data_IF_207685474265
#
_entry.id   IF_207685474265
#
_cell.length_a   1.000
_cell.length_b   1.000
_cell.length_c   1.000
_cell.angle_alpha   90.00
_cell.angle_beta   90.00
_cell.angle_gamma   90.00
#
_symmetry.space_group_name_H-M   'P 1'
#
loop_
_entity.id
_entity.type
_entity.pdbx_description
1 polymer ?
#
# COMPACT_ATOMS: atom_id res chain seq x y z
N UNK A 1 57.27 -17.46 -1.57
CA UNK A 1 55.81 -17.43 -0.91
C UNK A 1 56.15 -16.43 0.50
N UNK A 2 55.18 -15.26 0.35
CA UNK A 2 55.16 -14.63 1.86
C UNK A 2 54.59 -15.55 2.61
N UNK A 3 55.37 -15.18 4.47
CA UNK A 3 55.02 -15.79 5.79
C UNK A 3 54.34 -14.70 6.48
N UNK A 4 53.05 -14.93 7.01
CA UNK A 4 52.59 -13.81 8.00
C UNK A 4 51.76 -12.93 7.79
N UNK A 5 50.63 -13.28 8.24
CA UNK A 5 49.92 -11.83 8.75
C UNK A 5 49.27 -12.84 10.09
N UNK A 6 50.33 -11.99 11.16
CA UNK A 6 50.21 -12.54 12.61
C UNK A 6 49.54 -11.06 13.25
N UNK A 7 48.68 -10.97 13.97
CA UNK A 7 48.28 -10.09 14.57
C UNK A 7 47.41 -9.24 14.18
N UNK A 8 45.69 -9.49 14.03
CA UNK A 8 45.04 -8.39 14.25
C UNK A 8 44.95 -7.73 15.84
N UNK A 9 45.63 -6.77 16.28
CA UNK A 9 45.41 -6.32 17.96
C UNK A 9 43.78 -6.02 17.69
N UNK A 10 42.49 -6.10 18.37
CA UNK A 10 41.79 -5.96 19.02
C UNK A 10 41.77 -4.41 19.29
N UNK A 11 41.18 -3.85 18.84
CA UNK A 11 41.08 -2.34 19.06
C UNK A 11 40.45 -2.05 19.94
N UNK A 12 40.86 -2.08 21.38
CA UNK A 12 39.62 -1.63 22.03
C UNK A 12 38.97 -0.14 22.38
N UNK A 13 37.61 0.00 21.97
CA UNK A 13 37.19 1.12 22.12
C UNK A 13 36.85 1.20 23.18
N UNK A 14 37.35 2.60 23.57
CA UNK A 14 37.19 3.39 25.44
C UNK A 14 35.53 3.56 25.44
N UNK A 15 34.59 3.73 26.16
CA UNK A 15 33.57 3.46 26.54
C UNK A 15 33.73 5.28 27.00
N UNK A 16 32.98 5.94 26.17
CA UNK A 16 32.29 7.44 26.48
C UNK A 16 31.38 7.33 27.58
N UNK A 17 32.07 7.95 28.81
CA UNK A 17 31.29 8.04 29.97
C UNK A 17 29.57 8.98 29.87
N UNK A 18 29.01 8.41 30.10
CA UNK A 18 27.57 9.09 29.76
C UNK A 18 27.52 10.83 30.36
N UNK A 19 27.90 11.43 29.94
CA UNK A 19 27.76 12.97 30.15
C UNK A 19 25.81 13.00 30.04
N UNK A 20 25.45 12.17 29.58
CA UNK A 20 23.95 12.39 29.31
C UNK A 20 23.05 12.12 30.57
N UNK A 21 23.54 11.64 31.65
CA UNK A 21 23.27 11.79 33.07
C UNK A 21 22.68 13.13 33.49
N UNK A 22 23.55 13.84 33.64
CA UNK A 22 24.07 14.79 34.32
C UNK A 22 23.24 16.21 33.80
N UNK A 23 22.67 15.54 32.39
CA UNK A 23 22.12 16.83 31.75
C UNK A 23 20.78 16.73 31.80
N UNK A 24 19.84 15.78 31.87
CA UNK A 24 18.71 14.95 32.70
C UNK A 24 18.50 15.54 33.98
N UNK A 25 19.36 15.60 34.97
CA UNK A 25 18.99 16.09 36.18
C UNK A 25 18.56 17.29 36.61
N UNK A 26 19.23 18.30 35.80
CA UNK A 26 19.04 19.78 35.39
C UNK A 26 17.97 20.00 34.70
N UNK A 27 17.46 19.23 33.96
CA UNK A 27 16.31 18.97 33.45
C UNK A 27 14.92 19.00 34.10
N UNK A 28 14.74 18.12 35.71
CA UNK A 28 13.53 17.80 35.82
C UNK A 28 13.20 16.72 35.86
N UNK A 29 13.84 15.81 34.63
CA UNK A 29 12.96 15.04 33.77
C UNK A 29 13.12 13.67 34.93
N UNK A 30 11.76 13.62 35.76
CA UNK A 30 11.52 12.61 36.38
C UNK A 30 11.69 10.98 35.54
N UNK A 31 12.82 10.03 35.85
CA UNK A 31 12.91 8.35 35.07
C UNK A 31 11.54 7.81 35.55
N UNK A 32 10.43 8.14 34.48
CA UNK A 32 9.29 7.31 34.74
C UNK A 32 9.64 5.80 34.15
N UNK A 33 9.71 5.15 34.96
CA UNK A 33 10.21 3.63 35.26
C UNK A 33 9.55 2.84 33.58
N UNK A 34 10.75 1.98 32.72
CA UNK A 34 10.21 1.22 31.71
C UNK A 34 9.01 0.24 31.66
N UNK A 35 7.75 1.13 31.85
CA UNK A 35 6.62 -0.08 31.53
C UNK A 35 5.74 0.37 29.97
N UNK A 36 6.72 0.15 29.48
CA UNK A 36 5.88 0.31 27.87
C UNK A 36 6.25 -0.97 27.02
N UNK A 37 6.61 -1.88 26.95
CA UNK A 37 6.73 -3.08 25.92
C UNK A 37 5.73 -2.68 24.94
N UNK A 38 6.40 -1.74 24.13
CA UNK A 38 5.47 -1.29 22.52
C UNK A 38 5.19 -2.71 21.86
N UNK A 39 3.90 -2.71 21.85
CA UNK A 39 3.17 -3.12 20.97
C UNK A 39 3.78 -3.11 19.49
N UNK A 40 4.98 -3.51 18.49
CA UNK A 40 4.82 -3.32 17.46
C UNK A 40 3.48 -3.52 16.60
N UNK A 41 2.75 -2.68 16.50
CA UNK A 41 1.71 -2.53 15.37
C UNK A 41 1.26 -3.88 14.95
N UNK A 42 0.77 -4.54 15.04
CA UNK A 42 0.57 -5.82 14.38
C UNK A 42 0.52 -5.43 12.84
N UNK A 43 1.37 -6.65 12.19
CA UNK A 43 1.97 -6.30 11.04
C UNK A 43 0.49 -6.41 10.02
N UNK A 44 -0.30 -5.28 9.89
CA UNK A 44 -1.32 -4.95 8.99
C UNK A 44 -1.90 -6.34 7.63
N UNK A 45 -2.32 -6.85 8.64
CA UNK A 45 -2.83 -8.05 7.52
C UNK A 45 -3.10 -7.51 6.21
N UNK A 46 -1.67 -7.90 5.24
CA UNK A 46 -2.26 -7.80 4.27
C UNK A 46 -3.23 -8.22 3.37
N UNK A 47 -3.91 -6.99 3.01
CA UNK A 47 -5.12 -7.71 2.43
C UNK A 47 -4.60 -8.48 1.50
N UNK A 48 -4.99 -9.91 1.09
CA UNK A 48 -4.93 -10.53 0.27
C UNK A 48 -6.23 -9.79 -0.93
N UNK A 49 -5.39 -9.54 -1.65
CA UNK A 49 -6.27 -9.13 -3.01
C UNK A 49 -6.48 -10.61 -3.43
N UNK A 50 -7.66 -11.07 -3.18
CA UNK A 50 -8.91 -12.28 -3.70
C UNK A 50 -8.93 -12.00 -4.75
N UNK A 51 -8.08 -12.43 -6.01
CA UNK A 51 -8.31 -12.51 -7.41
C UNK A 51 -8.62 -14.34 -7.75
N UNK A 52 -10.01 -14.55 -7.58
CA UNK A 52 -10.13 -15.62 -7.95
C UNK A 52 -9.72 -16.31 -9.32
N UNK A 53 -8.98 -17.24 -9.53
CA UNK A 53 -8.58 -17.51 -11.03
C UNK A 53 -7.27 -18.24 -11.28
N UNK A 54 -6.70 -18.84 -11.27
CA UNK A 54 -5.58 -19.33 -11.56
C UNK A 54 -5.05 -18.73 -12.73
N UNK A 55 -4.61 -17.11 -12.47
CA UNK A 55 -3.73 -16.33 -13.03
C UNK A 55 -2.82 -16.32 -12.06
N UNK A 56 -1.61 -15.71 -12.39
CA UNK A 56 -0.04 -15.35 -11.38
C UNK A 56 -0.70 -13.99 -10.89
N UNK A 57 -0.05 -13.54 -9.94
CA UNK A 57 -0.54 -12.97 -8.95
C UNK A 57 0.00 -11.09 -9.86
N UNK A 58 -1.08 -10.66 -9.57
CA UNK A 58 -0.63 -8.91 -10.45
C UNK A 58 0.13 -8.60 -10.08
N UNK A 59 0.93 -8.29 -10.82
CA UNK A 59 2.34 -7.04 -10.89
C UNK A 59 2.08 -6.02 -9.32
N UNK A 60 2.66 -5.52 -8.44
CA UNK A 60 2.22 -4.40 -8.08
C UNK A 60 2.77 -3.04 -8.93
N UNK A 61 2.38 -1.76 -8.48
CA UNK A 61 2.97 -0.62 -9.53
C UNK A 61 4.67 -0.70 -9.43
N UNK A 62 5.08 -0.93 -8.20
CA UNK A 62 6.44 -1.08 -7.85
C UNK A 62 7.37 -2.31 -8.54
N UNK A 63 6.99 -3.48 -9.08
CA UNK A 63 7.34 -4.28 -9.70
C UNK A 63 7.07 -4.27 -11.03
N UNK A 64 6.02 -3.62 -11.63
CA UNK A 64 5.90 -2.67 -12.98
C UNK A 64 6.57 -2.10 -13.32
N UNK A 65 7.03 -0.85 -12.36
CA UNK A 65 8.19 -0.35 -12.75
C UNK A 65 10.01 -0.75 -12.68
N UNK A 66 9.87 -1.54 -11.71
CA UNK A 66 11.02 -2.36 -11.11
C UNK A 66 11.67 -3.61 -13.23
N UNK A 67 10.49 -4.20 -13.44
CA UNK A 67 11.02 -4.69 -14.72
C UNK A 67 10.87 -4.03 -15.95
N UNK A 68 10.98 -2.73 -16.08
CA UNK A 68 11.17 -1.54 -17.21
C UNK A 68 12.92 -2.11 -17.32
N UNK A 69 13.16 -2.41 -18.64
CA UNK A 69 14.65 -2.46 -19.41
C UNK A 69 14.66 -1.55 -19.85
N UNK A 70 15.64 -0.75 -19.64
CA UNK A 70 16.41 0.28 -20.59
C UNK A 70 18.13 -0.20 -20.97
N UNK A 71 18.14 0.93 -22.05
CA UNK A 71 19.64 0.42 -23.00
C UNK A 71 20.78 0.77 -21.72
N UNK A 72 21.39 -0.13 -21.82
CA UNK A 72 22.68 -0.27 -20.91
C UNK A 72 23.36 1.41 -21.75
N UNK A 73 23.94 2.71 -20.79
CA UNK A 73 24.64 3.28 -21.87
C UNK A 73 26.26 3.53 -20.89
N UNK A 74 26.85 3.29 -21.97
CA UNK A 74 28.47 3.04 -21.23
C UNK A 74 29.44 4.25 -21.65
N UNK A 75 28.80 5.03 -22.25
CA UNK A 75 29.77 6.57 -22.60
C UNK A 75 29.47 7.39 -21.91
N UNK A 76 30.42 7.72 -21.04
CA UNK A 76 30.38 8.77 -20.19
C UNK A 76 30.39 10.07 -20.40
N UNK A 77 30.35 10.02 -21.67
CA UNK A 77 29.43 11.82 -22.43
C UNK A 77 28.09 11.83 -22.10
N UNK A 78 27.74 12.96 -21.48
CA UNK A 78 26.44 13.07 -21.03
C UNK A 78 25.43 13.51 -22.57
N UNK A 79 25.65 13.15 -23.46
CA UNK A 79 24.65 13.64 -24.65
C UNK A 79 23.84 12.28 -24.31
N UNK A 80 23.85 11.12 -24.01
CA UNK A 80 23.99 9.54 -24.09
C UNK A 80 22.68 9.85 -23.01
N UNK A 81 23.30 10.31 -21.76
CA UNK A 81 22.68 9.89 -20.35
C UNK A 81 20.85 11.01 -20.51
N UNK A 82 21.02 12.18 -20.85
CA UNK A 82 20.05 13.45 -21.50
C UNK A 82 18.75 12.44 -21.89
N UNK A 83 18.82 11.52 -22.78
CA UNK A 83 17.70 11.12 -23.50
C UNK A 83 17.76 9.74 -22.79
N UNK A 84 18.24 8.98 -21.87
CA UNK A 84 18.20 7.78 -21.22
C UNK A 84 17.21 8.06 -19.93
N UNK A 85 17.55 9.41 -19.42
CA UNK A 85 17.11 9.99 -18.39
C UNK A 85 15.33 10.17 -18.69
N UNK A 86 15.10 11.02 -19.99
CA UNK A 86 14.00 11.26 -20.50
C UNK A 86 12.96 9.65 -20.70
N UNK A 87 13.37 8.81 -21.60
CA UNK A 87 13.17 7.38 -21.38
C UNK A 87 12.50 6.87 -20.30
N UNK A 88 13.65 7.11 -19.16
CA UNK A 88 13.32 6.66 -17.94
C UNK A 88 11.76 7.31 -17.15
N UNK A 89 12.05 8.53 -17.26
CA UNK A 89 10.58 9.07 -17.23
C UNK A 89 9.75 8.90 -17.30
N UNK A 90 9.81 9.10 -18.73
CA UNK A 90 8.28 9.00 -20.05
C UNK A 90 7.76 7.47 -19.49
N UNK A 91 8.64 6.58 -19.40
CA UNK A 91 8.43 4.96 -19.42
C UNK A 91 7.67 5.05 -17.86
N UNK A 92 7.99 5.65 -16.85
CA UNK A 92 7.28 5.50 -15.83
C UNK A 92 6.00 6.41 -15.60
N UNK A 93 5.95 7.65 -16.22
CA UNK A 93 4.96 8.18 -16.13
C UNK A 93 3.74 7.30 -17.02
N UNK A 94 4.11 6.77 -17.98
CA UNK A 94 3.16 5.68 -18.50
C UNK A 94 2.76 4.76 -17.84
N UNK A 95 3.58 4.08 -16.85
CA UNK A 95 3.16 3.31 -16.20
C UNK A 95 1.95 3.39 -15.15
N UNK A 96 2.66 5.00 -14.97
CA UNK A 96 1.45 5.27 -13.57
C UNK A 96 0.25 5.46 -14.05
N UNK A 97 0.27 6.34 -15.23
CA UNK A 97 -1.01 6.73 -16.07
C UNK A 97 -1.76 5.40 -16.38
N UNK A 98 -1.48 4.51 -16.46
CA UNK A 98 -2.24 3.46 -16.76
C UNK A 98 -2.26 3.05 -16.00
N UNK A 99 -1.65 2.83 -14.68
CA UNK A 99 -2.32 2.44 -13.39
C UNK A 99 -3.43 3.22 -12.66
N UNK A 100 -3.18 4.28 -12.65
CA UNK A 100 -4.48 5.30 -12.21
C UNK A 100 -5.56 5.05 -13.17
N UNK A 101 -5.53 4.87 -14.62
CA UNK A 101 -6.65 4.92 -14.88
C UNK A 101 -7.24 3.76 -14.74
N UNK A 102 -6.81 2.30 -14.72
CA UNK A 102 -7.22 0.96 -14.42
C UNK A 102 -8.04 1.24 -12.68
N UNK A 103 -7.44 1.73 -11.75
CA UNK A 103 -7.95 1.89 -10.71
C UNK A 103 -9.58 3.05 -10.69
N UNK A 104 -9.44 3.80 -11.90
CA UNK A 104 -11.09 4.66 -12.18
C UNK A 104 -11.53 3.75 -12.63
N UNK A 105 -11.38 3.11 -13.59
CA UNK A 105 -12.16 2.61 -14.35
C UNK A 105 -12.83 1.32 -13.44
N UNK A 106 -11.99 0.62 -12.42
CA UNK A 106 -12.46 -0.15 -11.26
C UNK A 106 -13.46 0.13 -10.32
N UNK A 107 -13.27 1.46 -9.91
CA UNK A 107 -13.79 2.13 -8.80
C UNK A 107 -15.44 2.53 -9.33
N UNK A 108 -15.36 3.03 -11.02
CA UNK A 108 -16.23 3.48 -11.52
C UNK A 108 -17.41 1.92 -12.06
N UNK A 109 -16.96 0.93 -12.08
CA UNK A 109 -17.20 -0.18 -12.27
C UNK A 109 -18.23 -1.15 -10.95
N UNK A 110 -17.47 -0.67 -10.06
CA UNK A 110 -18.27 -0.99 -8.52
C UNK A 110 -19.16 0.06 -8.08
N UNK A 111 -19.12 1.45 -8.85
CA UNK A 111 -19.96 2.61 -8.06
C UNK A 111 -21.75 2.05 -9.24
N UNK A 112 -21.54 1.72 -10.75
CA UNK A 112 -22.15 1.16 -11.02
C UNK A 112 -23.02 -0.08 -10.67
N UNK A 113 -22.58 -1.42 -10.79
CA UNK A 113 -23.10 -2.32 -9.98
C UNK A 113 -23.74 -1.94 -8.60
N UNK A 114 -22.82 -1.04 -7.43
CA UNK A 114 -23.71 -1.04 -6.50
C UNK A 114 -25.20 0.00 -7.22
N UNK A 115 -25.16 1.04 -8.34
CA UNK A 115 -26.33 1.53 -8.04
C UNK A 115 -27.54 0.48 -8.79
N UNK A 116 -26.96 -0.20 -10.16
CA UNK A 116 -27.59 -1.43 -10.06
C UNK A 116 -27.89 -2.28 -9.36
N UNK A 117 -27.84 -2.55 -8.49
CA UNK A 117 -28.09 -3.29 -6.79
C UNK A 117 -29.00 -2.76 -6.18
N UNK A 118 -29.19 -1.09 -5.79
CA UNK A 118 -29.67 -0.57 -4.97
C UNK A 118 -31.22 -0.34 -5.58
N UNK A 119 -31.02 -0.04 -7.19
CA UNK A 119 -32.30 0.09 -8.29
C UNK A 119 -33.16 -1.23 -7.99
N UNK A 120 -32.09 -2.13 -7.97
CA UNK A 120 -32.96 -3.74 -7.87
C UNK A 120 -34.02 -3.89 -6.46
N UNK A 121 -32.93 -3.51 -5.07
CA UNK A 121 -33.63 -3.11 -3.72
C UNK A 121 -35.30 -2.53 -3.75
N UNK A 122 -35.02 -1.49 -4.47
CA UNK A 122 -35.71 0.01 -4.80
C UNK A 122 -37.24 -0.69 -5.51
N UNK A 123 -36.68 -1.51 -6.70
CA UNK A 123 -38.05 -2.55 -7.38
C UNK A 123 -38.59 -3.41 -6.48
N UNK A 124 -37.59 -4.09 -5.59
CA UNK A 124 -38.11 -4.42 -4.88
C UNK A 124 -39.25 -4.68 -4.04
N UNK A 125 -38.85 -3.83 -3.19
CA UNK A 125 -39.68 -2.94 -1.82
C UNK A 125 -40.89 -2.07 -2.36
N UNK A 126 -40.84 -1.72 -3.76
CA UNK A 126 -42.25 -0.77 -4.63
C UNK A 126 -43.34 -2.17 -4.60
N UNK A 127 -42.61 -3.45 -5.07
CA UNK A 127 -43.03 -4.76 -5.68
C UNK A 127 -44.17 -4.92 -4.32
N UNK A 128 -43.38 -5.47 -3.12
CA UNK A 128 -43.72 -5.77 -2.21
C UNK A 128 -45.09 -4.79 -1.18
N UNK A 129 -44.42 -3.63 -1.45
CA UNK A 129 -45.77 -2.84 -0.84
C UNK A 129 -47.29 -2.25 -1.90
N UNK A 130 -46.94 -3.01 -3.23
CA UNK A 130 -47.90 -2.84 -4.00
C UNK A 130 -48.81 -4.62 -3.65
N UNK A 131 -48.40 -5.32 -3.20
CA UNK A 131 -49.07 -6.88 -2.71
C UNK A 131 -49.67 -6.67 -1.37
N UNK A 132 -49.23 -5.58 -0.29
CA UNK A 132 -49.57 -5.87 1.12
C UNK A 132 -51.35 -5.14 0.47
N UNK A 133 -51.06 -3.49 0.10
CA UNK A 133 -52.13 -2.48 0.19
C UNK A 133 -53.10 -3.31 -1.20
N UNK A 134 -52.81 -4.12 -2.08
CA UNK A 134 -53.90 -4.73 -2.93
C UNK A 134 -54.42 -6.13 -1.60
N UNK A 135 -53.69 -6.77 -0.90
CA UNK A 135 -54.66 -7.64 -0.34
C UNK A 135 -55.37 -6.79 0.70
N UNK A 136 -55.02 -6.05 1.44
CA UNK A 136 -55.61 -4.75 2.32
C UNK A 136 -56.80 -4.58 1.71
N UNK A 137 -57.25 -3.78 0.61
CA UNK A 137 -58.52 -3.58 -0.16
C UNK A 137 -59.45 -4.51 -0.44
N UNK A 138 -59.06 -6.01 -0.35
CA UNK A 138 -59.59 -7.14 -0.77
C UNK A 138 -60.89 -7.34 0.48
N UNK A 139 -59.54 -7.74 1.53
CA UNK A 139 -60.44 -8.05 3.11
C UNK A 139 -61.35 -7.35 3.96
N UNK A 140 -61.42 -5.72 3.05
CA UNK A 140 -62.21 -4.78 3.74
C UNK A 140 -63.52 -4.56 2.65
N UNK A 141 -63.94 -5.06 1.92
CA UNK A 141 -65.22 -5.38 1.21
C UNK A 141 -66.32 -6.41 1.74
N UNK A 142 -65.41 -7.16 2.57
CA UNK A 142 -66.29 -8.29 2.86
C UNK A 142 -66.91 -8.51 4.35
N UNK A 143 -67.19 -7.07 4.43
CA UNK A 143 -68.31 -6.80 5.79
C UNK A 143 -69.26 -6.65 5.37
#
# INVERSE_FOLDING_TARGET
MPKGLRGSKKKRRAPYADEQGDLEESMGVQKTAPQHRQQQPAPQRRQKTEDEGGKAPRKTLAQEIAGIQFQHVVNKRTKGFKSLRKQLVNAVKDVRRRHAAKNRARTLKKHRQSEMSQKYELEATKRAGRKTSGNMRRTAKSD
#
